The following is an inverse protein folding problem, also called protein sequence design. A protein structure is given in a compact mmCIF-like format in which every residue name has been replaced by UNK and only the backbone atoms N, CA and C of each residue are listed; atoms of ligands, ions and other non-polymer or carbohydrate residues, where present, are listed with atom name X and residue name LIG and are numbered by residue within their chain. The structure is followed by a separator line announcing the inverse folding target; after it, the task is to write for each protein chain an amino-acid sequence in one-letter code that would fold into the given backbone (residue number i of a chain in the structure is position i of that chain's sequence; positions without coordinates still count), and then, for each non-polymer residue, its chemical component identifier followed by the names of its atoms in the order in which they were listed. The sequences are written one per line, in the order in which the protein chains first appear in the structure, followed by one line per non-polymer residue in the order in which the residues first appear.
data_IF_806307174007
#
_entry.id   IF_806307174007
#
_cell.length_a   1.000
_cell.length_b   1.000
_cell.length_c   1.000
_cell.angle_alpha   90.00
_cell.angle_beta   90.00
_cell.angle_gamma   90.00
#
_symmetry.space_group_name_H-M   'P 1'
#
loop_
_entity.id
_entity.type
_entity.pdbx_description
1 polymer ?
#
# COMPACT_ATOMS: atom_id res chain seq x y z
N UNK A 1 20.28 13.19 -15.11
CA UNK A 1 19.18 12.66 -14.42
C UNK A 1 18.38 13.82 -13.97
N UNK A 2 16.93 13.92 -14.69
CA UNK A 2 15.87 15.34 -13.73
C UNK A 2 15.50 14.79 -13.06
N UNK A 3 15.73 15.05 -11.36
CA UNK A 3 15.33 15.32 -10.21
C UNK A 3 13.56 15.57 -10.78
N UNK A 4 12.94 14.32 -10.94
CA UNK A 4 11.17 14.24 -10.81
C UNK A 4 10.90 15.32 -9.80
N UNK A 5 10.77 16.52 -10.12
CA UNK A 5 9.99 17.35 -9.03
C UNK A 5 8.63 16.98 -8.94
N UNK A 6 8.66 16.09 -7.91
CA UNK A 6 7.23 15.45 -7.21
C UNK A 6 6.66 16.12 -6.23
N UNK A 7 6.97 17.93 -6.00
CA UNK A 7 6.25 18.53 -4.87
C UNK A 7 6.11 17.87 -3.88
N UNK A 8 7.43 17.23 -3.05
CA UNK A 8 7.13 16.77 -2.02
C UNK A 8 7.45 17.41 -0.95
N UNK A 9 6.78 18.51 -0.31
CA UNK A 9 7.44 18.91 1.09
C UNK A 9 8.31 18.88 2.12
N UNK A 10 8.71 19.38 2.51
CA UNK A 10 9.67 19.19 3.85
C UNK A 10 9.08 18.64 4.44
N UNK A 11 9.89 17.33 5.59
CA UNK A 11 9.00 16.83 6.63
C UNK A 11 9.69 17.73 8.21
N UNK A 12 8.34 17.10 8.82
CA UNK A 12 8.25 18.15 10.07
C UNK A 12 9.48 17.80 11.06
N UNK A 13 10.38 18.12 11.89
CA UNK A 13 11.18 17.70 12.56
C UNK A 13 10.44 16.68 13.49
N UNK A 14 10.59 15.79 14.37
CA UNK A 14 10.07 15.04 15.45
C UNK A 14 11.03 14.65 16.35
N UNK A 15 10.68 15.50 17.37
CA UNK A 15 12.32 15.46 18.62
C UNK A 15 11.52 13.62 19.09
N UNK A 16 13.51 13.27 19.14
CA UNK A 16 13.34 12.10 19.51
C UNK A 16 13.19 10.47 18.29
N UNK A 17 13.05 11.65 16.72
CA UNK A 17 13.20 10.75 15.78
C UNK A 17 14.13 11.36 14.44
N UNK A 18 15.00 10.47 13.98
CA UNK A 18 15.62 10.75 12.71
C UNK A 18 14.62 10.49 11.85
N UNK A 19 14.42 11.25 10.70
CA UNK A 19 14.01 11.55 9.48
C UNK A 19 14.67 11.07 8.30
N UNK A 20 14.32 9.86 7.94
CA UNK A 20 14.43 8.59 7.05
C UNK A 20 14.21 9.39 5.18
N UNK A 21 13.34 9.49 5.22
CA UNK A 21 12.17 9.37 3.88
C UNK A 21 11.23 9.83 4.41
N UNK A 22 10.88 10.72 2.64
CA UNK A 22 9.64 11.05 2.37
C UNK A 22 8.88 11.27 1.00
N UNK A 23 7.92 9.73 1.41
CA UNK A 23 7.09 9.87 0.05
C UNK A 23 6.13 10.95 -0.28
N UNK A 24 5.76 10.43 -1.49
CA UNK A 24 4.10 11.47 -1.66
C UNK A 24 3.26 11.84 -0.48
N UNK A 25 2.86 10.73 0.40
CA UNK A 25 1.99 10.73 1.26
C UNK A 25 2.52 10.39 3.03
N UNK A 26 3.62 10.22 2.91
CA UNK A 26 3.94 9.50 4.17
C UNK A 26 5.19 10.23 4.57
N UNK A 27 5.77 10.06 5.43
CA UNK A 27 7.16 10.23 6.22
C UNK A 27 7.51 9.20 6.92
N UNK A 28 8.57 8.80 6.99
CA UNK A 28 9.79 7.67 7.74
C UNK A 28 10.65 8.73 8.60
N UNK A 29 10.60 7.89 9.61
CA UNK A 29 11.39 8.28 10.37
C UNK A 29 11.95 6.95 11.52
N UNK A 30 13.26 7.17 12.16
CA UNK A 30 13.92 6.52 12.61
C UNK A 30 13.97 6.12 14.40
N UNK A 31 13.56 5.46 15.29
CA UNK A 31 13.44 5.83 16.31
C UNK A 31 14.58 5.02 17.06
N UNK A 32 15.18 5.76 18.48
CA UNK A 32 16.61 4.99 18.74
C UNK A 32 16.42 3.87 19.08
N UNK A 33 15.59 3.27 19.71
CA UNK A 33 15.24 1.98 19.33
C UNK A 33 15.63 1.01 18.42
N UNK A 34 15.55 1.61 17.38
CA UNK A 34 15.90 1.32 15.95
C UNK A 34 14.26 0.71 15.32
N UNK A 35 13.04 1.24 15.40
CA UNK A 35 11.63 1.03 15.15
C UNK A 35 11.61 2.07 14.49
N UNK A 36 10.33 2.02 13.48
CA UNK A 36 10.27 2.82 12.70
C UNK A 36 9.18 3.67 13.29
N UNK A 37 9.22 5.24 12.67
CA UNK A 37 8.23 6.02 13.10
C UNK A 37 7.15 6.25 12.05
N UNK A 38 6.29 5.57 11.30
CA UNK A 38 5.56 6.25 10.14
C UNK A 38 4.31 7.38 10.28
N UNK A 39 4.85 8.32 9.77
CA UNK A 39 3.69 9.52 9.92
C UNK A 39 2.92 9.79 8.38
N UNK A 40 1.55 9.57 8.53
CA UNK A 40 0.80 9.45 7.38
C UNK A 40 0.61 11.46 7.45
N UNK A 41 0.55 11.70 6.24
CA UNK A 41 0.07 12.87 5.93
C UNK A 41 -1.06 13.46 5.24
N UNK A 42 -1.52 14.39 5.21
CA UNK A 42 -2.69 15.08 4.38
C UNK A 42 -2.58 14.83 3.27
N UNK A 43 -1.50 15.03 2.37
CA UNK A 43 -0.75 15.22 1.02
C UNK A 43 -2.07 14.36 0.43
N UNK A 44 -2.08 14.95 -0.70
CA UNK A 44 -2.55 13.97 -1.76
C UNK A 44 -2.20 13.96 -3.14
N UNK A 45 -1.65 13.20 -3.74
CA UNK A 45 -0.97 13.10 -4.98
C UNK A 45 -2.00 12.25 -5.84
N UNK A 46 -1.44 13.60 -7.38
CA UNK A 46 -2.58 12.67 -8.23
C UNK A 46 -1.02 12.40 -9.92
N UNK A 47 -1.29 11.39 -10.67
CA UNK A 47 0.27 11.25 -11.54
C UNK A 47 1.58 11.66 -11.23
N UNK A 48 1.84 11.17 -9.95
CA UNK A 48 2.85 10.91 -9.24
C UNK A 48 3.07 12.71 -8.64
N UNK A 49 2.31 13.60 -8.86
CA UNK A 49 2.75 15.00 -8.34
C UNK A 49 2.00 15.39 -6.66
N UNK A 50 2.47 15.84 -6.02
CA UNK A 50 1.68 16.08 -4.76
C UNK A 50 1.04 17.25 -5.16
N UNK A 51 0.03 17.51 -5.02
CA UNK A 51 -0.91 18.36 -4.47
C UNK A 51 -0.74 19.67 -4.01
N UNK A 52 -0.38 20.93 -4.05
CA UNK A 52 -0.19 21.92 -3.10
C UNK A 52 -1.23 21.74 -1.77
N UNK A 53 -2.92 21.32 -2.45
CA UNK A 53 -3.53 21.42 -1.30
C UNK A 53 -4.06 19.92 -0.60
N UNK A 54 -3.58 20.10 0.92
CA UNK A 54 -4.13 18.61 1.83
C UNK A 54 -5.67 18.61 2.06
N UNK A 55 -6.01 17.15 2.34
CA UNK A 55 -6.96 16.86 2.75
C UNK A 55 -6.88 16.89 3.83
N UNK A 56 -8.14 17.57 4.70
CA UNK A 56 -7.93 17.69 6.53
C UNK A 56 -8.22 16.54 6.90
N UNK A 57 -7.59 15.97 7.97
CA UNK A 57 -7.44 14.78 8.80
C UNK A 57 -7.34 13.38 7.98
N UNK A 58 -7.18 13.74 6.16
CA UNK A 58 -6.77 12.43 5.36
C UNK A 58 -6.22 11.54 6.10
N UNK A 59 -4.60 11.71 6.76
CA UNK A 59 -3.85 11.02 7.83
C UNK A 59 -4.49 10.67 8.60
N UNK A 60 -5.40 10.90 9.79
CA UNK A 60 -5.76 10.55 10.53
C UNK A 60 -6.57 9.40 10.45
N UNK A 61 -7.59 9.87 9.22
CA UNK A 61 -8.68 8.68 8.66
C UNK A 61 -7.83 7.65 8.33
N UNK A 62 -7.08 7.38 7.51
CA UNK A 62 -6.25 6.52 7.04
C UNK A 62 -5.50 5.75 7.96
N UNK A 63 -4.80 6.08 8.94
CA UNK A 63 -4.23 5.57 9.92
C UNK A 63 -4.91 4.86 10.86
N UNK A 64 -6.25 5.32 11.39
CA UNK A 64 -7.52 4.14 11.57
C UNK A 64 -8.05 3.46 11.28
N UNK A 65 -8.14 3.25 10.14
CA UNK A 65 -8.44 2.50 9.25
C UNK A 65 -7.61 1.40 9.05
N UNK A 66 -6.34 1.85 8.66
CA UNK A 66 -5.53 0.62 8.87
C UNK A 66 -5.44 -0.03 10.23
N UNK A 67 -5.26 0.10 10.90
CA UNK A 67 -4.98 -0.08 12.87
C UNK A 67 -6.50 -1.06 12.55
N UNK A 68 -7.74 -0.87 12.60
CA UNK A 68 -8.61 -1.23 12.24
C UNK A 68 -8.55 -2.91 11.35
N UNK A 69 -8.41 -2.36 10.41
CA UNK A 69 -7.98 -3.63 9.51
C UNK A 69 -6.84 -4.89 10.52
N UNK A 70 -5.49 -4.08 11.10
CA UNK A 70 -4.56 -4.93 11.44
C UNK A 70 -5.43 -5.43 12.53
N UNK A 71 -6.51 -4.96 13.45
CA UNK A 71 -6.91 -5.43 14.35
C UNK A 71 -7.84 -6.92 13.97
N UNK A 72 -8.98 -7.01 12.82
CA UNK A 72 -9.41 -7.59 11.99
C UNK A 72 -8.81 -8.67 11.43
N UNK A 73 -7.48 -8.72 11.01
CA UNK A 73 -6.82 -9.18 10.39
C UNK A 73 -5.36 -10.42 11.36
N UNK A 74 -5.50 -9.64 12.45
CA UNK A 74 -4.36 -10.43 13.59
C UNK A 74 -4.71 -11.81 13.68
N UNK A 75 -5.48 -12.30 13.77
CA UNK A 75 -5.49 -14.50 13.78
C UNK A 75 -5.29 -14.98 12.59
N UNK A 76 -5.08 -13.71 11.18
CA UNK A 76 -5.07 -14.22 9.93
C UNK A 76 -3.62 -14.15 9.41
N UNK A 77 -2.96 -13.36 9.45
CA UNK A 77 -1.31 -12.42 9.25
C UNK A 77 -0.73 -11.64 10.80
N UNK A 78 0.71 -11.88 11.20
CA UNK A 78 0.83 -10.67 12.08
C UNK A 78 1.39 -9.26 10.84
N UNK A 79 1.25 -8.20 11.68
CA UNK A 79 1.39 -6.82 11.25
C UNK A 79 2.78 -6.34 11.83
N UNK A 80 3.15 -5.19 11.51
CA UNK A 80 4.42 -4.89 11.83
C UNK A 80 4.09 -3.56 12.67
N UNK A 81 2.73 -3.62 13.19
CA UNK A 81 2.68 -2.01 14.26
C UNK A 81 3.20 -2.82 15.75
N UNK A 82 4.00 -2.36 16.02
CA UNK A 82 4.29 -2.20 17.67
C UNK A 82 3.50 -1.09 18.90
N UNK A 83 3.28 -0.08 18.61
CA UNK A 83 2.78 0.51 19.27
C UNK A 83 1.86 1.91 18.72
N UNK A 84 1.06 2.40 18.85
CA UNK A 84 0.51 3.89 18.92
C UNK A 84 0.66 5.15 19.65
N UNK A 85 1.38 4.50 20.64
CA UNK A 85 2.08 6.11 21.64
C UNK A 85 3.02 6.40 20.49
N UNK A 86 2.89 7.93 20.42
CA UNK A 86 3.63 8.66 19.81
C UNK A 86 3.72 9.75 19.88
N UNK A 87 5.05 10.73 19.62
CA UNK A 87 4.71 12.28 19.73
C UNK A 87 3.86 12.84 19.51
N UNK A 88 3.23 13.64 20.41
CA UNK A 88 1.75 14.69 20.64
C UNK A 88 1.56 15.25 18.98
N UNK A 89 3.00 15.63 18.50
CA UNK A 89 2.34 16.61 17.41
C UNK A 89 2.19 15.66 15.99
N UNK A 90 2.01 14.50 16.06
CA UNK A 90 1.65 12.86 15.38
C UNK A 90 0.66 12.63 15.31
N UNK A 91 0.44 12.76 16.98
CA UNK A 91 -0.85 11.36 17.44
C UNK A 91 -2.16 10.90 16.20
N UNK A 92 -2.58 10.48 16.48
CA UNK A 92 -3.74 9.93 15.68
C UNK A 92 -3.03 9.49 13.71
N UNK A 93 -2.23 9.82 13.82
CA UNK A 93 -1.68 10.13 12.36
C UNK A 93 -0.46 9.07 11.84
N UNK A 94 0.32 8.61 13.09
CA UNK A 94 0.85 8.06 13.41
C UNK A 94 1.09 6.37 13.97
N UNK A 95 2.01 5.83 13.59
CA UNK A 95 2.18 4.51 13.89
C UNK A 95 3.57 4.05 13.90
N UNK A 96 4.14 3.32 15.39
CA UNK A 96 5.56 2.90 15.77
C UNK A 96 5.48 1.57 14.96
N UNK A 97 6.75 1.20 14.61
CA UNK A 97 6.09 -0.22 13.40
C UNK A 97 7.81 -0.60 13.63
N UNK A 98 7.80 -1.79 13.65
CA UNK A 98 8.74 -2.78 13.12
C UNK A 98 9.77 -2.44 12.14
N UNK A 99 11.33 -2.56 12.21
CA UNK A 99 11.48 -1.68 11.06
C UNK A 99 11.84 -3.79 9.93
N UNK A 100 11.24 -4.21 9.08
CA UNK A 100 11.24 -4.65 8.55
C UNK A 100 11.66 -4.82 7.07
N UNK A 101 12.68 -5.73 6.39
CA UNK A 101 12.84 -6.15 5.11
C UNK A 101 12.02 -6.46 4.29
N UNK A 102 11.60 -4.60 3.67
CA UNK A 102 10.59 -4.67 2.03
C UNK A 102 11.08 -5.95 1.48
N UNK A 103 10.00 -6.56 0.60
CA UNK A 103 10.13 -7.18 -0.57
C UNK A 103 9.46 -5.95 -1.97
N UNK A 104 10.46 -5.71 -3.00
CA UNK A 104 9.96 -4.92 -3.82
C UNK A 104 8.68 -5.58 -4.67
N UNK A 105 7.41 -5.88 -3.78
CA UNK A 105 6.12 -6.50 -4.69
C UNK A 105 5.17 -5.84 -4.16
N UNK A 106 4.48 -5.13 -4.40
CA UNK A 106 2.88 -5.14 -4.39
C UNK A 106 1.54 -5.82 -4.28
N UNK A 107 1.50 -6.21 -3.09
CA UNK A 107 0.19 -7.42 -2.85
C UNK A 107 -0.98 -6.83 -3.21
N UNK A 108 -1.88 -7.09 -4.53
CA UNK A 108 -3.29 -6.26 -5.08
C UNK A 108 -4.04 -7.75 -4.91
N UNK A 109 -4.95 -7.71 -4.04
CA UNK A 109 -6.17 -8.44 -4.36
C UNK A 109 -7.76 -7.62 -4.51
N UNK A 110 -7.63 -8.36 -6.07
CA UNK A 110 -8.80 -7.68 -6.86
C UNK A 110 -10.34 -8.27 -7.05
N UNK A 111 -11.26 -7.85 -5.96
CA UNK A 111 -12.57 -8.12 -6.17
C UNK A 111 -13.35 -7.80 -7.07
N UNK A 112 -12.98 -6.88 -7.78
CA UNK A 112 -13.28 -5.94 -8.98
C UNK A 112 -12.84 -5.68 -10.12
N UNK A 113 -12.79 -5.78 -11.36
CA UNK A 113 -12.07 -5.32 -12.72
C UNK A 113 -11.67 -3.99 -12.87
N UNK A 114 -10.75 -3.00 -12.69
CA UNK A 114 -11.07 -2.16 -12.93
C UNK A 114 -9.40 -1.33 -12.62
N UNK A 115 -9.01 -0.17 -13.38
CA UNK A 115 -7.75 0.49 -13.45
C UNK A 115 -6.62 0.06 -14.20
N UNK A 116 -5.48 -0.63 -13.59
CA UNK A 116 -4.29 -1.47 -14.88
C UNK A 116 -4.86 -2.78 -15.26
N UNK A 117 -5.98 -3.94 -13.89
CA UNK A 117 -6.04 -4.66 -14.37
C UNK A 117 -7.07 -4.62 -15.35
N UNK A 118 -7.63 -3.91 -15.37
CA UNK A 118 -8.94 -3.42 -16.76
C UNK A 118 -8.29 -2.93 -17.93
N UNK A 119 -6.89 -2.73 -17.88
CA UNK A 119 -5.85 -2.27 -19.22
C UNK A 119 -5.59 -3.53 -19.30
N UNK A 120 -5.06 -4.48 -19.13
CA UNK A 120 -4.08 -5.72 -19.34
C UNK A 120 -5.13 -6.72 -19.47
N UNK A 121 -6.71 -7.15 -18.89
CA UNK A 121 -8.02 -7.53 -19.53
C UNK A 121 -8.27 -7.21 -20.89
N UNK A 122 -8.29 -6.24 -21.15
CA UNK A 122 -8.62 -5.35 -22.67
C UNK A 122 -7.83 -5.95 -23.84
N UNK A 123 -6.46 -5.88 -22.99
CA UNK A 123 -5.10 -6.51 -24.43
C UNK A 123 -5.07 -7.60 -24.15
N UNK A 124 -5.36 -8.38 -23.48
CA UNK A 124 -5.01 -10.00 -23.51
C UNK A 124 -6.08 -11.13 -23.18
N UNK A 125 -7.28 -10.30 -22.59
CA UNK A 125 -8.05 -11.35 -21.67
C UNK A 125 -7.42 -11.40 -20.00
N UNK A 126 -6.48 -11.42 -19.62
CA UNK A 126 -5.99 -11.83 -18.24
C UNK A 126 -5.28 -10.71 -18.03
N UNK A 127 -5.37 -11.01 -16.29
CA UNK A 127 -4.67 -9.86 -15.60
C UNK A 127 -3.39 -10.72 -15.03
N UNK A 128 -2.57 -10.25 -14.77
CA UNK A 128 -1.40 -10.71 -13.88
C UNK A 128 -0.77 -12.47 -14.58
N UNK A 129 -1.75 -12.52 -16.08
CA UNK A 129 -1.77 -14.51 -16.04
C UNK A 129 -3.27 -15.17 -15.78
N UNK A 130 -3.77 -14.32 -14.75
CA UNK A 130 -4.69 -15.02 -14.61
C UNK A 130 -6.43 -14.90 -15.45
N UNK A 131 -6.32 -15.78 -16.31
CA UNK A 131 -7.60 -15.58 -17.20
C UNK A 131 -8.79 -15.50 -16.41
N UNK A 132 -9.04 -14.51 -17.17
CA UNK A 132 -11.00 -14.20 -16.88
C UNK A 132 -12.28 -14.16 -18.12
N UNK A 133 -13.17 -14.14 -17.43
CA UNK A 133 -14.29 -14.75 -18.89
C UNK A 133 -14.75 -13.17 -19.76
N UNK A 134 -14.98 -13.76 -20.77
CA UNK A 134 -15.04 -12.73 -21.71
C UNK A 134 -16.62 -11.61 -21.18
N UNK A 135 -16.67 -10.72 -21.83
CA UNK A 135 -17.62 -9.76 -21.44
C UNK A 135 -17.25 -8.73 -20.13
N UNK A 136 -16.33 -8.75 -19.28
CA UNK A 136 -16.46 -7.75 -18.34
C UNK A 136 -16.17 -6.56 -18.97
N UNK A 137 -16.60 -5.56 -18.06
CA UNK A 137 -16.78 -4.04 -18.25
C UNK A 137 -16.20 -3.33 -17.06
N UNK A 138 -15.75 -2.02 -17.00
CA UNK A 138 -15.16 -1.52 -15.63
C UNK A 138 -15.86 -1.70 -14.97
N UNK A 139 -15.55 -1.57 -13.83
CA UNK A 139 -16.19 -2.23 -12.19
C UNK A 139 -16.88 -3.54 -12.30
N UNK A 140 -16.60 -4.24 -13.50
CA UNK A 140 -17.22 -5.58 -13.04
C UNK A 140 -16.63 -6.33 -11.74
N UNK A 141 -17.78 -6.79 -10.66
CA UNK A 141 -17.58 -8.23 -10.10
C UNK A 141 -17.20 -9.25 -10.59
N UNK A 142 -15.57 -10.03 -9.97
CA UNK A 142 -15.03 -10.85 -10.32
C UNK A 142 -16.04 -12.05 -9.14
N UNK A 143 -16.21 -13.39 -10.14
CA UNK A 143 -16.95 -14.67 -9.29
C UNK A 143 -15.85 -14.59 -7.91
N UNK A 144 -14.67 -14.98 -8.23
CA UNK A 144 -13.51 -14.78 -7.16
C UNK A 144 -12.61 -13.88 -7.15
N UNK A 145 -12.34 -13.41 -5.89
CA UNK A 145 -11.20 -12.15 -5.95
C UNK A 145 -9.30 -12.87 -6.57
N UNK A 146 -9.23 -12.42 -7.19
CA UNK A 146 -8.07 -12.70 -8.23
C UNK A 146 -6.88 -11.83 -6.92
N UNK A 147 -5.33 -12.56 -6.95
CA UNK A 147 -4.32 -12.04 -6.82
C UNK A 147 -3.41 -11.36 -7.75
N UNK A 148 -3.18 -9.90 -8.24
CA UNK A 148 -2.26 -9.23 -8.90
C UNK A 148 -1.29 -8.45 -8.85
N UNK A 149 -0.30 -8.99 -8.01
CA UNK A 149 1.01 -8.52 -7.86
C UNK A 149 1.34 -7.40 -8.67
N UNK A 150 1.91 -6.51 -8.55
CA UNK A 150 2.87 -5.51 -9.15
C UNK A 150 4.05 -5.10 -8.35
N UNK A 151 5.32 -4.83 -9.40
CA UNK A 151 6.54 -4.51 -9.16
C UNK A 151 6.52 -3.33 -8.45
N UNK A 152 7.65 -3.27 -7.28
CA UNK A 152 7.44 -1.39 -6.50
C UNK A 152 8.59 -0.51 -7.21
N UNK A 153 8.22 -0.25 -8.33
CA UNK A 153 8.84 0.92 -9.31
C UNK A 153 9.93 1.84 -8.36
N UNK A 154 10.79 2.25 -8.58
CA UNK A 154 11.52 3.53 -8.15
C UNK A 154 10.60 4.82 -8.15
N UNK A 155 10.98 5.62 -7.27
CA UNK A 155 10.53 6.75 -7.38
C UNK A 155 10.30 7.80 -8.82
N UNK A 156 9.11 7.82 -9.00
CA UNK A 156 8.58 8.63 -10.94
C UNK A 156 8.96 7.24 -11.51
N UNK A 157 8.70 6.06 -11.46
CA UNK A 157 8.08 5.16 -11.90
C UNK A 157 6.72 4.19 -11.77
N UNK A 158 6.22 3.54 -12.57
CA UNK A 158 4.89 3.07 -12.46
C UNK A 158 5.35 1.78 -11.99
N UNK A 159 4.50 1.17 -11.32
CA UNK A 159 4.37 -0.05 -10.76
C UNK A 159 3.86 -0.86 -11.94
N UNK A 160 4.51 -2.43 -12.15
CA UNK A 160 4.26 -2.66 -13.22
C UNK A 160 3.22 -4.31 -12.73
N UNK A 161 2.50 -4.61 -13.60
CA UNK A 161 1.64 -5.79 -13.43
C UNK A 161 2.66 -7.25 -13.64
N UNK A 162 2.75 -7.88 -12.42
CA UNK A 162 3.00 -8.85 -12.78
C UNK A 162 2.74 -10.50 -12.77
N UNK A 163 3.11 -11.47 -13.20
CA UNK A 163 2.32 -12.78 -12.99
C UNK A 163 3.30 -13.08 -11.40
N UNK A 164 1.83 -13.84 -11.01
CA UNK A 164 2.20 -14.67 -9.61
C UNK A 164 3.95 -15.41 -10.14
N UNK A 165 3.95 -16.16 -10.87
CA UNK A 165 5.14 -17.29 -11.03
C UNK A 165 6.88 -16.10 -10.63
N UNK A 166 6.46 -14.54 -11.01
CA UNK A 166 7.40 -13.67 -11.06
C UNK A 166 8.04 -13.83 -9.53
N UNK A 167 6.76 -13.16 -8.62
CA UNK A 167 6.66 -12.90 -7.46
C UNK A 167 7.34 -14.72 -6.61
N UNK A 168 6.49 -15.31 -7.25
CA UNK A 168 6.33 -16.95 -5.88
C UNK A 168 8.03 -17.06 -5.69
N UNK A 169 8.87 -16.50 -6.46
CA UNK A 169 10.19 -16.78 -6.18
C UNK A 169 10.61 -15.92 -4.86
N UNK A 170 9.99 -15.08 -4.53
CA UNK A 170 9.78 -14.67 -3.07
C UNK A 170 8.81 -14.69 -2.11
N UNK A 171 9.01 -16.32 -2.18
CA UNK A 171 7.90 -17.55 -1.75
C UNK A 171 7.18 -17.12 -0.55
N UNK A 172 7.31 -16.28 0.68
CA UNK A 172 6.84 -16.88 2.06
C UNK A 172 5.70 -15.24 2.12
N UNK A 173 5.36 -14.42 1.03
CA UNK A 173 4.24 -13.35 0.96
C UNK A 173 3.04 -13.68 0.37
N UNK A 174 3.12 -14.09 -0.55
CA UNK A 174 2.61 -15.03 -1.79
C UNK A 174 1.44 -15.96 -0.73
N UNK A 175 1.97 -16.89 -0.17
CA UNK A 175 0.75 -17.78 0.37
C UNK A 175 0.47 -17.16 1.49
N UNK A 176 0.53 -16.44 1.85
CA UNK A 176 -0.04 -15.32 3.24
C UNK A 176 -0.95 -14.73 2.83
N UNK A 177 -1.02 -13.81 1.49
CA UNK A 177 -1.80 -13.25 0.96
C UNK A 177 -2.70 -13.91 0.30
N UNK A 178 -2.87 -15.32 -0.39
CA UNK A 178 -3.82 -15.52 -0.54
C UNK A 178 -4.82 -16.31 0.46
N UNK A 179 -3.84 -16.67 1.82
CA UNK A 179 -4.72 -17.31 2.69
C UNK A 179 -5.65 -16.19 3.29
N UNK A 180 -5.44 -14.89 3.30
CA UNK A 180 -6.46 -13.55 3.30
C UNK A 180 -7.59 -13.37 2.68
N UNK A 181 -6.83 -13.46 1.56
CA UNK A 181 -8.00 -13.45 0.59
C UNK A 181 -8.87 -14.75 0.62
N UNK A 182 -8.90 -15.90 0.58
CA UNK A 182 -9.61 -16.73 0.84
C UNK A 182 -10.50 -16.52 1.88
N UNK A 183 -9.72 -16.17 3.11
CA UNK A 183 -10.72 -16.12 4.37
C UNK A 183 -11.56 -14.90 4.72
N UNK A 184 -11.11 -13.88 4.05
CA UNK A 184 -12.01 -12.82 3.92
C UNK A 184 -12.29 -12.24 2.63
N UNK A 185 -13.14 -12.02 1.86
CA UNK A 185 -13.45 -12.36 0.16
C UNK A 185 -13.97 -10.57 0.15
N UNK A 186 -14.34 -9.91 1.87
CA UNK A 186 -14.36 -8.14 1.76
C UNK A 186 -13.13 -7.51 2.13
N UNK A 187 -12.28 -8.09 2.54
CA UNK A 187 -10.41 -7.49 2.57
C UNK A 187 -10.26 -7.57 0.84
N UNK A 188 -10.51 -8.33 0.01
CA UNK A 188 -9.90 -8.03 -1.20
C UNK A 188 -11.09 -7.18 -1.81
N UNK A 189 -12.20 -6.22 -1.56
CA UNK A 189 -13.01 -5.96 -2.32
C UNK A 189 -12.21 -4.01 -1.57
N UNK A 190 -11.38 -4.35 -0.85
CA UNK A 190 -10.85 -2.60 -0.48
C UNK A 190 -9.63 -2.77 -0.76
N UNK A 191 -8.86 -2.46 -2.08
CA UNK A 191 -8.02 -2.14 -2.45
C UNK A 191 -7.66 -0.14 -2.71
N UNK A 192 -7.44 0.32 -1.82
CA UNK A 192 -7.05 1.70 -1.89
C UNK A 192 -5.60 1.97 -2.05
N UNK A 193 -4.85 1.95 -3.48
CA UNK A 193 -3.63 2.18 -3.33
C UNK A 193 -2.91 2.19 -1.89
N UNK A 194 -2.34 1.40 -1.50
CA UNK A 194 -1.07 1.08 -0.77
C UNK A 194 -1.47 1.71 0.62
N UNK A 195 -2.20 1.26 1.29
CA UNK A 195 -1.88 0.59 3.01
C UNK A 195 -0.99 -0.04 3.53
N UNK A 196 -0.37 1.67 4.40
CA UNK A 196 1.15 1.13 4.90
C UNK A 196 2.12 0.31 3.84
#
# INVERSE_FOLDING_TARGET
MAASNLNIPEAPEIEGAEHLHSGKVRDLYELPDGNLLIVASDRISAFDYVLDTPIPDKGRILTRMSLWWFDRLADLVPHHVVSTDVPAQVAGRAVVCEALTMYPVECVARGYLTGSGLVDYRATGEVCGVPLPEGLVDASRLETPIFTPATKADLGEHDENVSYAVVAQTQAVVRRVEQVVAADPAAAAYSPGGIL
#
